data_IF_319098595656
#
_entry.id   IF_319098595656
#
_cell.length_a   1.000
_cell.length_b   1.000
_cell.length_c   1.000
_cell.angle_alpha   90.00
_cell.angle_beta   90.00
_cell.angle_gamma   90.00
#
_symmetry.space_group_name_H-M   'P 1'
#
loop_
_entity.id
_entity.type
_entity.pdbx_description
1 polymer ?
#
# COMPACT_ATOMS: atom_id res chain seq x y z
N UNK A 1 29.07 18.58 -8.82
CA UNK A 1 27.69 19.37 -8.88
C UNK A 1 27.02 18.60 -6.88
N UNK A 2 26.44 19.67 -6.49
CA UNK A 2 25.65 18.98 -4.81
C UNK A 2 24.31 18.80 -5.72
N UNK A 3 23.24 18.27 -4.81
CA UNK A 3 22.33 17.75 -4.50
C UNK A 3 21.23 19.27 -5.11
N UNK A 4 21.46 20.08 -4.78
CA UNK A 4 20.56 21.28 -5.18
C UNK A 4 20.55 21.56 -6.79
N UNK A 5 22.27 21.65 -7.42
CA UNK A 5 22.64 22.08 -8.79
C UNK A 5 22.19 21.10 -9.30
N UNK A 6 21.91 19.54 -9.74
CA UNK A 6 21.10 19.02 -10.23
C UNK A 6 19.41 18.84 -10.07
N UNK A 7 19.21 19.52 -8.72
CA UNK A 7 17.47 19.89 -9.15
C UNK A 7 16.93 21.12 -9.93
N UNK A 8 18.07 22.30 -9.81
CA UNK A 8 17.50 23.21 -10.65
C UNK A 8 18.33 22.81 -12.24
N UNK A 9 19.26 22.05 -12.64
CA UNK A 9 19.43 21.64 -13.86
C UNK A 9 18.29 20.75 -14.80
N UNK A 10 17.53 20.47 -13.58
CA UNK A 10 16.25 19.32 -14.60
C UNK A 10 15.56 20.18 -14.39
N UNK A 11 15.17 21.09 -13.40
CA UNK A 11 13.75 22.17 -13.70
C UNK A 11 14.28 23.25 -14.81
N UNK A 12 15.46 23.85 -14.60
CA UNK A 12 15.52 24.81 -15.98
C UNK A 12 15.36 24.17 -17.65
N UNK A 13 15.23 22.96 -17.83
CA UNK A 13 15.47 22.45 -18.87
C UNK A 13 14.42 21.53 -19.44
N UNK A 14 13.08 21.51 -18.13
CA UNK A 14 11.59 21.02 -17.86
C UNK A 14 11.90 19.32 -18.17
N UNK A 15 12.86 18.79 -17.77
CA UNK A 15 13.00 17.64 -18.50
C UNK A 15 12.05 16.60 -17.75
N UNK A 16 11.38 17.14 -16.28
CA UNK A 16 10.74 16.03 -15.77
C UNK A 16 9.23 16.19 -16.45
N UNK A 17 8.76 17.22 -17.01
CA UNK A 17 7.55 17.38 -18.14
C UNK A 17 8.06 16.70 -19.44
N UNK A 18 8.98 16.98 -20.00
CA UNK A 18 9.10 16.00 -20.92
C UNK A 18 9.07 14.20 -20.94
N UNK A 19 9.63 14.07 -20.01
CA UNK A 19 9.36 12.29 -19.59
C UNK A 19 7.99 12.77 -19.21
N UNK A 20 7.41 12.72 -18.44
CA UNK A 20 5.42 12.97 -18.71
C UNK A 20 4.57 12.48 -19.63
N UNK A 21 4.69 13.81 -20.33
CA UNK A 21 4.45 13.31 -21.68
C UNK A 21 4.86 12.06 -22.29
N UNK A 22 5.90 11.66 -22.78
CA UNK A 22 6.64 10.54 -22.90
C UNK A 22 5.86 9.67 -22.82
N UNK A 23 5.77 9.70 -21.26
CA UNK A 23 5.00 8.26 -20.53
C UNK A 23 3.82 8.24 -20.76
N UNK A 24 3.06 9.52 -21.16
CA UNK A 24 1.65 9.18 -21.48
C UNK A 24 1.26 8.52 -22.61
N UNK A 25 2.29 8.99 -23.30
CA UNK A 25 2.26 8.45 -24.75
C UNK A 25 2.27 7.18 -25.10
N UNK A 26 3.46 6.23 -24.25
CA UNK A 26 3.80 4.99 -24.22
C UNK A 26 2.45 4.61 -23.22
N UNK A 27 1.66 5.02 -22.38
CA UNK A 27 0.68 4.28 -21.59
C UNK A 27 -0.49 4.31 -22.28
N UNK A 28 -0.48 5.22 -23.56
CA UNK A 28 -2.01 5.47 -24.27
C UNK A 28 -1.94 4.67 -25.28
N UNK A 29 -0.61 4.72 -26.51
CA UNK A 29 -0.37 3.61 -27.45
C UNK A 29 -0.11 2.18 -27.39
N UNK A 30 0.86 2.05 -26.43
CA UNK A 30 1.30 0.62 -26.02
C UNK A 30 1.53 -0.17 -26.96
N UNK A 31 3.07 0.55 -27.62
CA UNK A 31 3.58 0.01 -28.42
C UNK A 31 4.34 -0.98 -27.85
N UNK A 32 4.73 -2.48 -29.23
CA UNK A 32 5.52 -3.32 -28.82
C UNK A 32 6.52 -3.27 -28.77
N UNK A 33 7.62 -2.57 -29.74
CA UNK A 33 8.66 -1.51 -29.39
C UNK A 33 8.41 -0.38 -28.70
N UNK A 34 8.55 -0.35 -27.24
CA UNK A 34 8.79 0.78 -26.76
C UNK A 34 10.28 1.51 -26.64
N UNK A 35 11.15 1.53 -27.36
CA UNK A 35 12.23 1.82 -27.36
C UNK A 35 12.61 2.62 -28.43
N UNK A 36 11.98 1.92 -29.86
CA UNK A 36 11.93 2.67 -30.99
C UNK A 36 10.66 4.03 -30.85
N UNK A 37 9.58 3.75 -29.97
CA UNK A 37 8.42 4.90 -29.72
C UNK A 37 8.84 5.86 -29.40
N UNK A 38 10.26 5.86 -28.31
CA UNK A 38 10.66 6.66 -27.17
C UNK A 38 11.79 7.40 -28.24
N UNK A 39 12.28 6.51 -28.89
CA UNK A 39 13.60 7.09 -29.82
C UNK A 39 12.43 8.69 -30.64
N UNK A 40 11.37 8.15 -31.20
CA UNK A 40 10.60 8.93 -32.13
C UNK A 40 9.97 10.28 -31.46
N UNK A 41 9.77 9.73 -30.13
CA UNK A 41 9.42 11.45 -29.14
C UNK A 41 10.18 12.08 -28.72
N UNK A 42 11.32 12.21 -28.73
CA UNK A 42 12.85 12.56 -28.62
C UNK A 42 13.02 13.45 -30.06
N UNK A 43 13.01 12.22 -30.92
CA UNK A 43 13.08 13.53 -32.39
C UNK A 43 11.87 14.61 -32.67
N UNK A 44 10.52 14.43 -32.08
CA UNK A 44 9.74 15.23 -32.65
C UNK A 44 9.86 16.00 -31.86
N UNK A 45 10.32 15.89 -30.45
CA UNK A 45 10.78 17.54 -29.01
C UNK A 45 11.74 18.21 -29.96
N UNK A 46 12.48 17.54 -30.92
CA UNK A 46 13.25 18.31 -31.30
C UNK A 46 12.92 18.63 -32.71
N UNK A 47 12.40 18.40 -33.43
CA UNK A 47 11.85 19.20 -34.26
C UNK A 47 11.23 20.23 -34.16
N UNK A 48 9.70 20.35 -32.97
CA UNK A 48 9.16 21.05 -31.97
C UNK A 48 9.94 22.27 -31.64
N UNK A 49 11.31 22.02 -31.45
CA UNK A 49 12.20 23.15 -30.97
C UNK A 49 12.66 23.14 -29.45
N UNK A 50 12.35 22.49 -28.72
CA UNK A 50 12.64 21.66 -27.84
C UNK A 50 11.83 21.20 -26.76
N UNK A 51 11.95 20.89 -25.27
CA UNK A 51 11.43 20.46 -24.09
C UNK A 51 10.24 21.21 -23.76
N UNK A 52 10.40 22.95 -23.75
CA UNK A 52 9.60 23.48 -23.68
C UNK A 52 8.47 24.05 -24.63
N UNK A 53 8.43 23.38 -25.78
CA UNK A 53 7.35 23.31 -26.58
C UNK A 53 6.52 22.49 -26.62
N UNK A 54 6.66 20.86 -25.20
CA UNK A 54 6.05 19.92 -25.44
C UNK A 54 4.74 20.06 -24.61
N UNK A 55 3.65 19.83 -24.63
CA UNK A 55 2.42 19.56 -23.61
C UNK A 55 2.36 18.22 -23.34
N UNK A 56 1.51 17.94 -22.29
CA UNK A 56 1.57 16.65 -21.62
C UNK A 56 0.92 15.64 -22.67
N UNK A 57 -0.19 16.50 -23.32
CA UNK A 57 -0.59 15.57 -24.69
C UNK A 57 -0.02 15.40 -26.36
N UNK A 58 1.24 16.01 -26.08
CA UNK A 58 2.14 15.89 -26.96
C UNK A 58 1.76 14.86 -28.73
N UNK A 59 2.34 13.76 -27.31
CA UNK A 59 2.36 12.10 -28.07
C UNK A 59 1.25 11.44 -28.24
N UNK A 60 -0.37 12.16 -27.69
CA UNK A 60 -1.51 11.52 -27.80
C UNK A 60 -2.54 11.64 -28.78
N UNK A 61 -2.64 12.59 -29.72
CA UNK A 61 -2.94 12.92 -30.49
C UNK A 61 -2.45 12.40 -32.17
N UNK A 62 -3.89 11.66 -32.64
CA UNK A 62 -3.28 11.33 -34.20
C UNK A 62 -3.28 12.29 -35.12
N UNK A 63 -2.90 12.27 -36.41
CA UNK A 63 -3.12 13.36 -37.44
C UNK A 63 -3.98 13.83 -37.42
N UNK A 64 -4.33 15.14 -36.99
CA UNK A 64 -5.39 16.00 -37.98
C UNK A 64 -5.23 15.97 -39.83
N UNK A 65 -5.70 15.09 -40.17
CA UNK A 65 -5.93 15.39 -42.07
C UNK A 65 -6.76 16.45 -41.65
N UNK A 66 -6.02 17.81 -42.50
CA UNK A 66 -7.36 18.62 -42.93
C UNK A 66 -8.41 18.05 -43.74
N UNK A 67 -9.71 18.74 -43.24
CA UNK A 67 -10.62 17.89 -44.20
C UNK A 67 -10.89 18.81 -45.38
N UNK A 68 -11.44 17.86 -46.68
CA UNK A 68 -11.60 18.52 -47.82
C UNK A 68 -12.43 19.19 -48.22
N UNK A 69 -12.22 20.87 -49.08
CA UNK A 69 -13.63 21.32 -49.41
C UNK A 69 -14.71 20.33 -49.47
N UNK A 70 -15.79 21.07 -49.07
CA UNK A 70 -17.23 20.25 -49.18
C UNK A 70 -18.33 21.23 -50.72
N UNK A 71 -18.22 20.39 -51.58
CA UNK A 71 -19.18 20.83 -52.78
C UNK A 71 -20.93 20.21 -52.28
N UNK A 72 -22.07 21.21 -52.27
CA UNK A 72 -23.19 20.96 -52.38
C UNK A 72 -23.63 19.98 -53.27
N UNK A 73 -24.08 18.71 -53.08
CA UNK A 73 -25.39 18.22 -54.17
C UNK A 73 -26.15 17.48 -53.66
N UNK A 74 -27.46 17.87 -53.61
CA UNK A 74 -28.38 17.19 -53.63
C UNK A 74 -29.17 15.88 -52.69
N UNK A 75 -29.68 16.13 -51.72
CA UNK A 75 -30.60 15.45 -50.92
C UNK A 75 -31.94 15.14 -51.47
N UNK A 76 -32.33 14.16 -51.92
CA UNK A 76 -33.68 13.62 -52.15
C UNK A 76 -33.95 12.30 -51.58
N UNK A 77 -34.72 11.43 -50.94
CA UNK A 77 -36.12 11.82 -50.55
C UNK A 77 -36.65 10.89 -49.07
N UNK A 78 -37.01 11.54 -48.17
CA UNK A 78 -38.86 11.39 -47.98
C UNK A 78 -38.93 9.99 -47.34
N UNK A 79 -40.64 9.91 -46.73
CA UNK A 79 -41.15 10.86 -46.80
C UNK A 79 -41.80 10.58 -44.77
N UNK A 80 -42.59 11.53 -44.23
CA UNK A 80 -44.07 11.45 -44.26
C UNK A 80 -44.57 12.20 -43.17
N UNK A 81 -45.00 13.68 -43.67
CA UNK A 81 -46.80 14.08 -43.44
C UNK A 81 -47.40 14.63 -42.22
N UNK A 82 -48.20 15.63 -41.97
CA UNK A 82 -49.48 16.27 -42.79
C UNK A 82 -49.04 17.56 -42.33
N UNK A 83 -50.28 18.47 -43.06
CA UNK A 83 -50.82 19.06 -44.30
C UNK A 83 -51.15 20.35 -43.79
N UNK A 84 -51.55 20.87 -44.85
CA UNK A 84 -52.23 22.43 -45.53
C UNK A 84 -51.60 24.02 -45.54
N UNK A 85 -51.50 24.44 -46.57
CA UNK A 85 -51.12 25.67 -46.73
C UNK A 85 -52.17 27.20 -46.61
N UNK A 86 -52.27 27.97 -47.48
CA UNK A 86 -51.22 28.28 -48.38
C UNK A 86 -50.69 29.97 -48.10
N UNK A 87 -50.18 30.75 -48.72
CA UNK A 87 -49.37 31.98 -48.99
C UNK A 87 -50.00 32.66 -48.92
N UNK A 88 -49.55 34.66 -49.57
CA UNK A 88 -47.96 34.57 -49.73
C UNK A 88 -47.19 36.44 -48.85
N UNK A 89 -45.94 36.02 -48.70
CA UNK A 89 -44.74 37.36 -48.58
C UNK A 89 -45.46 38.37 -48.30
N UNK A 90 -44.30 39.89 -48.30
CA UNK A 90 -42.84 39.98 -48.23
C UNK A 90 -42.55 40.68 -47.75
N UNK A 91 -41.22 40.63 -46.82
CA UNK A 91 -40.04 42.02 -46.53
C UNK A 91 -40.06 42.38 -45.01
N UNK A 92 -39.18 43.06 -44.63
CA UNK A 92 -38.21 42.74 -43.53
C UNK A 92 -38.38 43.36 -42.03
N UNK A 93 -37.59 42.50 -40.93
CA UNK A 93 -37.47 43.20 -39.87
C UNK A 93 -38.83 43.44 -38.83
N UNK A 94 -38.84 42.06 -37.95
CA UNK A 94 -38.81 41.94 -36.63
C UNK A 94 -38.06 40.89 -35.90
N UNK A 95 -37.47 41.24 -34.54
CA UNK A 95 -37.09 40.74 -33.08
C UNK A 95 -38.20 39.67 -32.76
N UNK A 96 -37.54 38.74 -32.25
CA UNK A 96 -37.85 37.68 -31.51
C UNK A 96 -36.82 36.96 -30.48
N UNK A 97 -36.66 37.52 -29.11
CA UNK A 97 -37.35 36.73 -28.25
C UNK A 97 -36.67 35.71 -27.40
N UNK A 98 -36.58 36.00 -25.99
CA UNK A 98 -36.16 34.48 -25.39
C UNK A 98 -37.35 33.60 -24.87
N UNK A 99 -36.54 32.16 -25.17
CA UNK A 99 -37.68 31.03 -24.95
C UNK A 99 -36.47 30.30 -23.76
N UNK A 100 -37.55 29.52 -22.74
CA UNK A 100 -37.45 29.61 -21.18
C UNK A 100 -36.57 28.08 -21.24
N UNK A 101 -36.07 28.21 -19.72
CA UNK A 101 -35.51 26.73 -19.43
C UNK A 101 -36.57 25.26 -19.67
N UNK A 102 -35.90 24.42 -20.60
CA UNK A 102 -37.15 23.52 -20.26
C UNK A 102 -36.34 22.47 -18.83
N UNK A 103 -37.20 22.01 -18.34
CA UNK A 103 -37.13 21.39 -17.01
C UNK A 103 -36.81 19.59 -17.54
N UNK A 104 -36.13 19.17 -16.09
CA UNK A 104 -35.44 17.81 -16.36
C UNK A 104 -37.04 16.36 -16.31
N UNK A 105 -37.29 15.63 -16.54
CA UNK A 105 -37.66 14.55 -16.55
C UNK A 105 -37.75 13.12 -17.22
N UNK A 106 -36.56 12.67 -16.40
CA UNK A 106 -36.33 11.51 -16.14
C UNK A 106 -36.63 10.29 -17.38
N UNK A 107 -35.81 9.72 -18.10
CA UNK A 107 -35.70 8.22 -17.77
C UNK A 107 -33.70 7.39 -18.26
N UNK A 108 -33.15 7.79 -16.98
CA UNK A 108 -31.72 6.63 -17.13
C UNK A 108 -32.16 5.36 -16.18
N UNK A 109 -32.24 4.54 -16.54
CA UNK A 109 -32.09 3.25 -15.50
C UNK A 109 -30.85 2.95 -15.10
N UNK A 110 -31.25 2.65 -13.91
CA UNK A 110 -30.18 2.31 -12.52
C UNK A 110 -29.49 1.36 -13.06
N UNK A 111 -27.94 2.27 -13.13
CA UNK A 111 -26.92 1.01 -12.73
C UNK A 111 -26.44 1.56 -11.16
N UNK A 112 -27.02 0.88 -10.43
CA UNK A 112 -26.93 0.57 -8.91
C UNK A 112 -26.13 -0.76 -9.11
N UNK A 113 -24.83 -0.71 -8.89
CA UNK A 113 -24.05 -1.62 -8.44
C UNK A 113 -22.21 -0.92 -8.80
N UNK A 114 -22.11 0.37 -8.62
CA UNK A 114 -20.53 0.70 -7.94
C UNK A 114 -20.16 1.28 -6.87
N UNK A 115 -20.85 0.85 -5.98
CA UNK A 115 -20.04 0.69 -4.89
C UNK A 115 -18.61 -0.46 -4.43
N UNK A 116 -18.08 -0.30 -4.72
CA UNK A 116 -16.98 -0.91 -3.55
C UNK A 116 -15.66 -0.06 -3.79
N UNK A 117 -14.93 0.49 -3.22
CA UNK A 117 -13.29 0.69 -2.50
C UNK A 117 -12.52 0.80 -3.63
N UNK A 118 -12.76 2.31 -4.02
CA UNK A 118 -10.98 3.13 -4.63
C UNK A 118 -11.33 4.47 -3.62
N UNK A 119 -10.72 3.08 -2.17
CA UNK A 119 -10.59 3.67 -0.72
C UNK A 119 -10.11 5.34 -1.05
N UNK A 120 -11.11 6.34 -0.45
CA UNK A 120 -10.58 7.78 0.21
C UNK A 120 -9.93 7.21 1.58
N UNK A 121 -8.54 7.44 1.17
CA UNK A 121 -7.43 7.47 2.42
C UNK A 121 -8.15 9.00 3.46
N UNK A 122 -8.96 8.45 4.15
CA UNK A 122 -9.36 9.16 5.66
C UNK A 122 -8.39 8.86 6.27
N UNK A 123 -7.48 10.31 6.90
CA UNK A 123 -6.74 10.39 7.74
C UNK A 123 -7.46 9.86 8.43
N UNK A 124 -8.01 8.87 8.74
CA UNK A 124 -7.97 8.69 10.60
C UNK A 124 -6.76 8.27 11.19
N UNK A 125 -6.68 9.08 12.76
CA UNK A 125 -6.64 8.49 13.74
C UNK A 125 -5.99 7.60 14.06
N UNK A 126 -5.34 6.45 14.05
CA UNK A 126 -5.31 5.00 14.43
C UNK A 126 -6.17 4.64 16.00
N UNK A 127 -5.70 5.80 17.10
CA UNK A 127 -5.59 6.09 17.83
C UNK A 127 -6.58 7.33 18.24
N UNK A 128 -7.50 7.21 19.19
CA UNK A 128 -8.15 8.42 19.62
C UNK A 128 -7.50 9.53 20.58
N UNK A 129 -7.01 10.41 20.08
CA UNK A 129 -6.09 11.84 20.80
C UNK A 129 -6.99 11.82 22.38
N UNK A 130 -8.25 11.68 22.39
CA UNK A 130 -8.98 11.84 23.97
C UNK A 130 -8.52 10.66 24.82
N UNK A 131 -7.78 9.75 24.14
CA UNK A 131 -7.77 8.37 25.45
C UNK A 131 -6.24 8.23 25.57
N UNK A 132 -5.55 7.46 26.74
CA UNK A 132 -4.21 7.15 27.07
C UNK A 132 -4.00 6.24 25.84
N UNK A 133 -2.87 6.61 24.66
CA UNK A 133 -2.25 5.76 23.91
C UNK A 133 -2.20 3.96 24.38
N UNK A 134 -2.25 3.29 23.63
CA UNK A 134 -2.71 1.91 24.21
C UNK A 134 -1.10 1.27 24.01
N UNK A 135 -0.08 0.42 24.57
CA UNK A 135 1.11 0.48 25.03
C UNK A 135 1.61 -0.39 23.28
N UNK A 136 2.16 -0.22 22.79
CA UNK A 136 2.64 -1.22 21.58
C UNK A 136 4.19 -2.09 21.83
N UNK A 137 3.68 -3.15 21.65
CA UNK A 137 5.38 -4.01 22.36
C UNK A 137 5.15 -4.81 20.59
N UNK A 138 6.87 -4.74 19.89
CA UNK A 138 6.59 -5.39 18.85
C UNK A 138 7.80 -6.78 19.45
N UNK A 139 7.71 -7.98 18.97
CA UNK A 139 8.20 -9.17 19.15
C UNK A 139 8.79 -9.55 17.39
N UNK A 140 10.41 -9.34 17.61
CA UNK A 140 11.33 -9.67 16.28
C UNK A 140 11.70 -10.75 16.72
N UNK A 141 12.60 -11.67 15.65
CA UNK A 141 12.73 -12.93 15.35
C UNK A 141 12.81 -13.76 14.32
N UNK A 142 13.58 -14.82 14.61
CA UNK A 142 13.79 -15.51 13.06
C UNK A 142 12.67 -16.30 12.87
N UNK A 143 11.92 -17.11 11.84
CA UNK A 143 11.14 -18.08 11.65
C UNK A 143 11.63 -18.98 12.38
N UNK A 144 10.61 -19.79 12.93
CA UNK A 144 11.64 -20.49 14.27
C UNK A 144 11.81 -20.08 15.65
N UNK A 145 11.95 -19.00 16.06
CA UNK A 145 12.36 -18.57 16.93
C UNK A 145 11.56 -18.78 18.51
N UNK A 146 10.47 -19.10 18.22
CA UNK A 146 9.31 -18.86 19.10
C UNK A 146 8.66 -18.05 19.31
N UNK A 147 8.63 -17.15 18.79
CA UNK A 147 7.81 -15.00 19.09
C UNK A 147 6.43 -16.09 18.90
N UNK A 148 5.45 -16.27 18.27
CA UNK A 148 4.39 -16.40 18.08
C UNK A 148 3.54 -17.17 19.55
N UNK A 149 4.53 -18.16 20.02
CA UNK A 149 4.20 -19.06 20.95
C UNK A 149 4.41 -17.71 22.44
N UNK A 150 5.71 -16.90 22.63
CA UNK A 150 5.72 -16.14 23.97
C UNK A 150 4.76 -15.01 23.51
N UNK A 151 4.54 -14.21 22.12
CA UNK A 151 3.62 -13.27 22.04
C UNK A 151 2.09 -13.51 22.59
N UNK A 152 1.83 -14.69 22.35
CA UNK A 152 0.58 -15.59 22.72
C UNK A 152 0.47 -15.54 24.52
N UNK A 153 1.35 -16.10 25.08
CA UNK A 153 1.58 -15.79 26.45
C UNK A 153 1.35 -14.90 27.21
N UNK A 154 1.96 -13.78 26.80
CA UNK A 154 2.52 -12.48 27.23
C UNK A 154 1.28 -11.56 27.22
N UNK A 155 0.38 -11.87 25.63
CA UNK A 155 -0.89 -11.14 25.10
C UNK A 155 -2.14 -11.91 26.34
N UNK A 156 -1.82 -13.01 26.83
CA UNK A 156 -2.40 -13.47 28.04
C UNK A 156 -2.44 -12.73 29.20
N UNK A 157 -1.32 -13.20 29.26
CA UNK A 157 -0.58 -12.26 30.89
C UNK A 157 -0.89 -11.07 31.20
N UNK A 158 -0.77 -9.61 30.16
CA UNK A 158 -1.33 -8.24 30.32
C UNK A 158 -2.68 -7.73 29.93
N UNK A 159 -3.16 -8.89 29.08
CA UNK A 159 -4.72 -8.71 28.59
C UNK A 159 -3.93 -7.48 28.08
N UNK A 160 -3.43 -7.78 26.64
CA UNK A 160 -2.77 -7.43 25.26
C UNK A 160 -3.11 -7.91 24.36
N UNK A 161 -3.27 -6.79 22.75
CA UNK A 161 -3.99 -7.98 21.64
C UNK A 161 -3.05 -8.65 21.06
N UNK A 162 -3.00 -9.06 21.13
CA UNK A 162 -2.41 -10.29 19.64
C UNK A 162 -2.53 -9.92 18.40
N UNK A 163 -1.39 -9.48 17.54
CA UNK A 163 -1.66 -9.41 16.30
C UNK A 163 -0.33 -9.55 15.75
N UNK A 164 -0.47 -11.00 15.25
CA UNK A 164 0.27 -11.85 14.17
C UNK A 164 -0.14 -11.64 12.78
N UNK A 165 1.06 -10.53 12.22
CA UNK A 165 1.19 -10.20 10.81
C UNK A 165 1.12 -11.15 9.82
N UNK A 166 1.71 -12.42 10.25
CA UNK A 166 1.68 -13.77 9.05
C UNK A 166 0.20 -14.54 9.71
N UNK A 167 -0.35 -14.70 10.71
CA UNK A 167 -1.38 -14.82 10.69
C UNK A 167 -2.70 -13.98 9.61
N UNK A 168 -2.98 -12.77 9.79
CA UNK A 168 -3.57 -11.84 9.45
C UNK A 168 -3.51 -11.53 8.06
N UNK A 169 -1.96 -12.16 7.29
CA UNK A 169 -2.34 -12.22 5.98
C UNK A 169 -2.59 -13.28 5.23
N UNK A 170 -2.64 -14.52 6.07
CA UNK A 170 -3.05 -15.96 5.59
C UNK A 170 -4.31 -16.16 5.77
N UNK A 171 -5.26 -15.68 6.67
CA UNK A 171 -6.35 -15.38 6.86
C UNK A 171 -6.91 -14.59 5.45
N UNK A 172 -6.71 -13.38 5.41
CA UNK A 172 -6.63 -12.40 4.07
C UNK A 172 -6.77 -13.55 2.96
N UNK A 173 -5.90 -14.07 2.74
CA UNK A 173 -5.75 -14.97 1.41
C UNK A 173 -6.65 -16.20 1.31
N UNK A 174 -6.99 -16.29 2.30
CA UNK A 174 -7.98 -17.58 2.36
C UNK A 174 -9.32 -17.20 2.21
N UNK A 175 -9.65 -15.95 2.42
CA UNK A 175 -11.06 -15.17 2.47
C UNK A 175 -10.80 -14.48 0.48
N UNK A 176 -9.64 -13.83 0.40
CA UNK A 176 -9.86 -12.73 -1.09
C UNK A 176 -9.34 -13.76 -1.70
N UNK A 177 -8.12 -14.12 -1.96
CA UNK A 177 -7.48 -14.96 -3.28
C UNK A 177 -7.64 -15.76 -4.20
N UNK A 178 -9.07 -16.61 -3.83
CA UNK A 178 -9.81 -16.71 -5.09
C UNK A 178 -10.10 -15.86 -5.99
N UNK A 179 -10.64 -14.49 -5.59
CA UNK A 179 -11.54 -13.46 -6.01
C UNK A 179 -10.62 -12.27 -6.41
N UNK A 180 -9.19 -11.92 -5.97
CA UNK A 180 -9.03 -10.84 -5.93
C UNK A 180 -7.11 -11.07 -6.77
N UNK A 181 -7.15 -10.28 -7.63
CA UNK A 181 -5.70 -10.54 -8.79
C UNK A 181 -4.44 -10.11 -7.58
N UNK A 182 -4.51 -9.35 -6.65
CA UNK A 182 -4.06 -8.41 -6.18
C UNK A 182 -3.33 -9.84 -4.64
N UNK A 183 -4.45 -10.43 -4.31
CA UNK A 183 -4.14 -11.34 -3.21
C UNK A 183 -3.86 -12.83 -3.82
N UNK A 184 -4.11 -12.93 -4.95
CA UNK A 184 -3.26 -14.17 -5.30
C UNK A 184 -2.38 -14.22 -5.39
N UNK A 185 -1.64 -12.92 -6.36
CA UNK A 185 -0.17 -12.88 -6.56
C UNK A 185 1.01 -12.90 -4.92
N UNK A 186 -0.27 -12.12 -4.43
CA UNK A 186 0.54 -11.73 -2.47
C UNK A 186 0.65 -13.53 -2.02
N UNK A 187 -0.08 -14.44 -2.73
CA UNK A 187 -0.14 -15.70 -1.98
C UNK A 187 0.92 -16.44 -2.52
N UNK A 188 1.70 -15.68 -3.83
CA UNK A 188 2.28 -16.80 -4.77
C UNK A 188 3.98 -16.31 -4.29
N UNK A 189 4.25 -14.82 -4.01
CA UNK A 189 5.02 -14.14 -3.48
C UNK A 189 5.24 -14.57 -1.52
N UNK A 190 4.52 -14.78 -0.97
CA UNK A 190 4.54 -15.75 0.61
C UNK A 190 5.05 -17.15 0.33
N UNK A 191 4.61 -17.88 -0.64
CA UNK A 191 4.48 -19.05 -0.95
C UNK A 191 6.03 -19.55 -1.25
N UNK A 192 6.63 -18.57 -2.10
CA UNK A 192 8.46 -18.30 -2.38
C UNK A 192 9.42 -18.08 -1.19
N UNK A 193 8.45 -18.06 -0.14
CA UNK A 193 9.27 -17.12 1.02
C UNK A 193 9.94 -15.89 1.15
N UNK A 194 8.96 -15.23 0.36
CA UNK A 194 9.42 -13.83 0.14
C UNK A 194 8.86 -12.98 1.16
N UNK A 195 8.53 -11.50 1.18
CA UNK A 195 7.65 -10.77 2.07
C UNK A 195 7.04 -10.25 1.56
N UNK A 196 5.84 -10.28 2.49
CA UNK A 196 4.27 -9.60 1.36
C UNK A 196 4.81 -7.88 1.24
N UNK A 197 3.73 -7.84 0.39
CA UNK A 197 4.38 -5.82 0.12
C UNK A 197 4.09 -4.83 1.25
N UNK A 198 5.14 -3.78 1.51
CA UNK A 198 4.53 -2.92 2.38
C UNK A 198 3.26 -2.28 3.13
N UNK A 199 3.06 -2.01 1.61
CA UNK A 199 1.75 -0.83 1.91
C UNK A 199 0.46 -1.76 2.33
N UNK A 200 0.76 -3.32 1.71
CA UNK A 200 -0.76 -4.09 1.76
C UNK A 200 -0.31 -4.80 3.42
N UNK A 201 0.66 -4.93 4.06
CA UNK A 201 1.10 -5.40 5.65
C UNK A 201 0.39 -3.92 6.52
N UNK A 202 0.88 -3.03 6.43
CA UNK A 202 0.94 -2.05 7.07
C UNK A 202 -0.38 -1.20 6.98
N UNK A 203 -1.17 -1.35 5.98
CA UNK A 203 -2.82 -1.08 5.66
C UNK A 203 -3.79 -2.30 6.63
N UNK A 204 -2.75 -3.59 6.47
CA UNK A 204 -3.90 -4.48 6.94
C UNK A 204 -3.80 -4.52 9.27
N UNK A 205 -2.16 -4.09 9.27
CA UNK A 205 -2.07 -3.93 10.60
C UNK A 205 -2.61 -2.77 11.40
N UNK A 206 -2.82 -1.26 10.52
CA UNK A 206 -3.50 -0.24 10.48
C UNK A 206 -4.96 -0.57 11.55
N UNK A 207 -5.75 -1.41 10.19
CA UNK A 207 -7.19 -1.85 10.42
C UNK A 207 -7.30 -2.80 11.47
N UNK A 208 -6.50 -3.20 11.85
CA UNK A 208 -6.47 -4.81 13.68
C UNK A 208 -6.38 -3.62 14.50
N UNK A 209 -5.37 -2.72 14.48
CA UNK A 209 -5.84 -1.53 15.67
C UNK A 209 -6.89 -0.25 15.82
N UNK A 210 -7.36 -0.48 14.82
CA UNK A 210 -8.70 0.63 14.60
C UNK A 210 -10.10 -0.14 14.86
N UNK A 211 -10.15 -1.72 14.69
CA UNK A 211 -10.65 -2.82 15.31
C UNK A 211 -11.08 -2.59 16.54
N UNK A 212 -9.88 -2.64 17.14
CA UNK A 212 -9.47 -2.90 18.71
C UNK A 212 -9.00 -2.09 19.33
N UNK A 213 -9.45 -0.41 19.36
CA UNK A 213 -8.60 0.87 19.90
C UNK A 213 -9.32 0.84 21.21
N UNK A 214 -9.88 0.36 21.77
CA UNK A 214 -10.39 0.22 23.41
C UNK A 214 -9.08 -0.90 24.58
N UNK A 215 -8.21 -1.37 23.54
CA UNK A 215 -7.39 -1.82 23.99
C UNK A 215 -6.30 -1.39 24.44
N UNK A 216 -5.88 -2.23 25.85
CA UNK A 216 -5.05 -1.74 26.67
C UNK A 216 -3.18 -1.97 26.18
N UNK A 217 -2.66 -2.26 25.72
CA UNK A 217 -2.15 -2.31 24.66
C UNK A 217 -2.02 -3.74 23.37
N UNK A 218 -1.16 -3.57 22.30
CA UNK A 218 -0.67 -4.74 21.42
C UNK A 218 0.62 -5.31 21.39
N UNK A 219 0.30 -6.06 20.95
CA UNK A 219 1.80 -7.11 21.35
C UNK A 219 1.38 -7.95 19.53
N UNK A 220 3.05 -7.08 18.88
CA UNK A 220 2.51 -7.62 17.27
C UNK A 220 3.93 -8.80 17.26
N UNK A 221 3.53 -9.44 16.74
CA UNK A 221 4.45 -10.94 16.12
C UNK A 221 4.82 -10.59 14.69
N UNK A 222 6.22 -10.52 14.36
CA UNK A 222 6.28 -10.54 12.86
C UNK A 222 6.84 -9.16 12.40
N UNK A 223 6.68 -8.28 13.00
CA UNK A 223 6.84 -6.95 12.08
C UNK A 223 7.38 -6.30 13.07
N UNK A 224 8.54 -4.90 12.82
CA UNK A 224 8.86 -4.65 11.17
C UNK A 224 9.66 -6.05 10.73
N UNK A 225 9.73 -6.61 9.28
CA UNK A 225 10.52 -7.39 9.15
C UNK A 225 11.52 -7.01 7.90
N UNK A 226 11.25 -5.40 7.88
CA UNK A 226 12.31 -4.32 6.93
C UNK A 226 12.24 -3.38 7.56
N UNK A 227 13.74 -2.20 7.29
CA UNK A 227 13.63 -1.29 7.57
C UNK A 227 12.30 -0.09 7.53
N UNK A 228 11.78 0.02 6.02
CA UNK A 228 10.85 0.87 5.30
C UNK A 228 9.71 0.35 6.41
N UNK A 229 9.65 -0.67 6.49
CA UNK A 229 8.24 -0.59 7.05
C UNK A 229 7.87 -0.31 8.98
N UNK A 230 9.44 -0.24 9.50
CA UNK A 230 9.54 0.69 10.53
C UNK A 230 9.26 2.02 10.41
N UNK A 231 9.62 2.81 9.33
CA UNK A 231 9.59 3.97 9.19
C UNK A 231 8.40 4.58 8.68
N UNK A 232 7.65 3.76 8.06
CA UNK A 232 6.29 3.96 8.10
C UNK A 232 5.18 3.49 8.41
N UNK A 233 5.14 2.46 9.38
CA UNK A 233 4.92 2.34 10.76
C UNK A 233 4.64 3.59 11.67
N UNK A 234 5.98 3.88 12.33
CA UNK A 234 5.99 5.26 13.06
C UNK A 234 5.35 6.65 12.43
N UNK A 235 5.16 6.73 11.04
CA UNK A 235 4.49 7.91 10.36
C UNK A 235 3.00 8.07 10.22
N UNK A 236 2.54 6.74 10.11
CA UNK A 236 1.10 6.17 10.15
C UNK A 236 0.35 6.12 11.18
N UNK A 237 1.05 5.42 12.24
CA UNK A 237 0.50 4.83 13.46
C UNK A 237 0.95 5.44 14.42
N UNK A 238 1.86 5.60 14.60
CA UNK A 238 3.29 6.05 15.81
C UNK A 238 4.67 4.99 16.04
N UNK A 239 5.00 5.34 17.52
CA UNK A 239 6.28 4.54 17.73
C UNK A 239 5.98 3.86 18.54
N UNK A 240 7.12 2.22 18.34
CA UNK A 240 6.38 1.28 19.39
C UNK A 240 7.31 1.66 20.61
N UNK A 241 6.57 1.53 22.18
CA UNK A 241 7.08 1.43 23.48
C UNK A 241 8.47 0.42 23.91
N UNK A 242 8.42 -1.04 23.24
CA UNK A 242 9.53 -1.86 23.07
C UNK A 242 9.19 -2.52 21.75
N UNK A 243 10.97 -2.66 21.87
CA UNK A 243 11.20 -3.75 21.04
C UNK A 243 11.96 -5.05 21.37
N UNK A 244 11.44 -6.45 21.31
CA UNK A 244 12.11 -7.74 22.30
C UNK A 244 12.93 -8.17 20.64
N UNK A 245 13.72 -8.17 20.56
CA UNK A 245 14.58 -9.37 19.67
C UNK A 245 15.10 -10.62 19.91
N UNK A 246 13.81 -11.56 20.19
CA UNK A 246 14.09 -13.00 20.03
C UNK A 246 15.34 -13.54 19.23
N UNK A 247 16.86 -13.53 19.70
CA UNK A 247 17.71 -13.89 19.17
C UNK A 247 18.21 -15.43 19.58
N UNK A 248 18.24 -16.24 18.29
CA UNK A 248 17.53 -17.69 18.57
C UNK A 248 19.23 -17.95 17.38
N UNK A 249 20.21 -19.09 17.83
CA UNK A 249 21.14 -19.84 16.64
C UNK A 249 20.33 -20.51 15.35
N UNK A 250 20.88 -19.76 14.10
CA UNK A 250 20.54 -20.68 12.74
C UNK A 250 20.09 -22.11 12.77
N UNK A 251 20.98 -23.02 13.48
CA UNK A 251 20.59 -24.44 13.65
C UNK A 251 19.07 -24.98 14.19
N UNK A 252 19.03 -24.21 15.46
CA UNK A 252 18.00 -24.62 16.09
C UNK A 252 16.52 -23.67 15.43
N UNK A 253 16.76 -22.71 14.67
CA UNK A 253 15.54 -22.19 13.65
C UNK A 253 15.24 -23.35 12.81
N UNK A 254 16.47 -23.69 11.94
CA UNK A 254 16.36 -24.94 11.07
C UNK A 254 15.23 -26.07 11.68
N UNK A 255 15.89 -26.13 12.21
CA UNK A 255 15.25 -27.53 13.10
C UNK A 255 14.14 -27.41 13.35
N UNK A 256 13.80 -26.09 14.18
CA UNK A 256 11.73 -25.53 14.48
C UNK A 256 10.90 -25.73 13.48
N UNK A 257 11.87 -25.03 12.37
CA UNK A 257 10.99 -24.86 11.13
C UNK A 257 10.80 -26.63 10.23
N UNK A 258 11.40 -27.15 10.46
CA UNK A 258 11.57 -28.57 9.54
C UNK A 258 10.58 -29.28 11.03
N UNK A 259 10.55 -28.98 11.85
CA UNK A 259 9.71 -29.83 12.70
C UNK A 259 8.08 -29.26 12.63
N UNK A 260 7.64 -28.22 12.22
CA UNK A 260 6.42 -27.15 11.57
C UNK A 260 6.12 -28.28 10.38
N UNK A 261 7.12 -27.72 9.42
CA UNK A 261 6.65 -28.43 8.07
C UNK A 261 5.92 -29.78 8.38
N UNK A 262 7.10 -30.71 9.34
CA UNK A 262 6.16 -31.68 9.28
C UNK A 262 5.05 -32.08 10.17
N UNK A 263 4.92 -30.88 11.02
CA UNK A 263 3.41 -31.48 11.71
C UNK A 263 2.23 -30.45 11.47
N UNK A 264 2.61 -29.23 10.89
CA UNK A 264 1.42 -27.97 10.66
C UNK A 264 1.25 -28.02 9.36
N UNK A 265 1.84 -28.41 8.33
CA UNK A 265 1.44 -27.87 6.76
C UNK A 265 1.14 -26.59 6.58
N UNK A 266 2.28 -25.98 6.90
CA UNK A 266 1.99 -24.67 6.40
C UNK A 266 2.41 -24.32 4.79
N UNK A 267 1.87 -24.03 3.99
CA UNK A 267 2.27 -23.51 3.04
C UNK A 267 3.85 -22.43 2.41
N UNK A 268 3.86 -22.09 3.09
CA UNK A 268 5.50 -21.30 3.30
C UNK A 268 6.35 -21.74 4.12
N UNK A 269 6.29 -23.84 4.75
CA UNK A 269 7.54 -24.19 5.44
C UNK A 269 7.40 -25.32 4.32
N UNK A 270 7.97 -25.03 3.22
CA UNK A 270 9.05 -26.14 2.10
C UNK A 270 10.50 -25.61 2.36
N UNK A 271 11.37 -26.30 2.18
CA UNK A 271 13.08 -26.42 2.37
C UNK A 271 13.32 -25.01 1.68
N UNK A 272 12.89 -24.49 0.47
CA UNK A 272 13.55 -23.17 -0.11
C UNK A 272 12.98 -22.42 0.47
N UNK A 273 11.41 -22.41 0.66
CA UNK A 273 11.14 -21.16 1.35
C UNK A 273 11.54 -20.66 2.93
N UNK A 274 11.96 -21.77 4.13
CA UNK A 274 12.78 -21.68 5.08
C UNK A 274 14.31 -21.33 4.87
N UNK A 275 15.19 -21.65 3.90
CA UNK A 275 16.15 -20.84 3.50
C UNK A 275 16.02 -19.11 3.09
N UNK A 276 15.40 -19.14 2.14
CA UNK A 276 14.66 -17.82 1.76
C UNK A 276 14.72 -16.62 2.84
N UNK A 277 13.64 -17.59 3.74
CA UNK A 277 12.74 -16.32 4.85
C UNK A 277 14.41 -16.28 5.90
N UNK A 278 15.24 -17.28 6.08
CA UNK A 278 16.22 -17.24 7.08
C UNK A 278 17.33 -16.20 6.62
N UNK A 279 17.35 -16.40 5.13
CA UNK A 279 18.49 -15.45 4.87
C UNK A 279 17.96 -13.93 4.49
N UNK A 280 16.54 -13.50 4.08
CA UNK A 280 16.24 -12.79 4.22
C UNK A 280 15.89 -11.74 5.63
N UNK A 281 15.66 -12.91 6.71
CA UNK A 281 15.69 -12.17 8.18
C UNK A 281 17.15 -11.67 8.28
N UNK A 282 18.03 -12.50 7.96
CA UNK A 282 19.66 -11.86 8.21
C UNK A 282 19.87 -10.68 8.12
N UNK A 283 19.69 -10.61 6.78
CA UNK A 283 20.19 -9.43 5.86
C UNK A 283 19.07 -8.19 6.72
N UNK A 284 18.11 -8.38 6.93
CA UNK A 284 17.61 -6.86 7.15
C UNK A 284 17.12 -7.01 9.13
N UNK A 285 17.44 -7.90 9.54
CA UNK A 285 17.59 -7.28 11.24
C UNK A 285 18.50 -6.50 11.52
N UNK A 286 19.65 -6.72 10.83
CA UNK A 286 21.15 -5.94 11.31
C UNK A 286 20.18 -4.58 11.38
N UNK A 287 19.76 -3.81 10.18
CA UNK A 287 19.46 -2.76 10.01
C UNK A 287 17.89 -2.17 11.00
N UNK A 288 17.18 -3.32 11.32
CA UNK A 288 16.25 -3.07 12.31
C UNK A 288 16.76 -3.08 13.39
N UNK A 289 17.59 -3.93 14.07
CA UNK A 289 18.16 -3.74 15.58
C UNK A 289 19.15 -2.33 15.93
N UNK A 290 19.30 -2.28 14.60
CA UNK A 290 20.49 -0.74 15.07
C UNK A 290 19.39 -0.01 14.97
N UNK A 291 18.53 0.60 14.31
CA UNK A 291 17.46 1.68 14.50
C UNK A 291 16.87 1.69 15.59
N UNK A 292 16.19 0.57 16.16
CA UNK A 292 15.88 0.73 17.71
C UNK A 292 16.52 0.63 18.86
N UNK A 293 18.00 0.25 18.48
CA UNK A 293 19.13 0.19 19.48
C UNK A 293 19.46 1.61 19.95
N UNK A 294 19.76 2.27 18.74
CA UNK A 294 19.98 4.13 18.92
C UNK A 294 18.96 4.53 18.78
N UNK A 295 17.44 4.59 19.63
CA UNK A 295 16.57 4.65 20.15
C UNK A 295 16.16 4.45 21.78
N UNK A 296 16.85 3.35 22.02
CA UNK A 296 17.17 2.93 23.33
C UNK A 296 15.35 1.73 23.44
N UNK A 297 14.85 1.56 22.67
CA UNK A 297 13.65 0.86 22.36
C UNK A 297 13.92 -0.49 22.25
N UNK A 298 15.04 -1.24 22.11
CA UNK A 298 15.52 -2.68 21.74
C UNK A 298 16.19 -2.95 23.57
N UNK A 299 15.51 -4.17 23.03
CA UNK A 299 16.05 -5.60 24.36
C UNK A 299 16.27 -6.78 23.44
N UNK A 300 17.55 -7.16 23.69
CA UNK A 300 17.54 -8.84 23.22
C UNK A 300 17.47 -10.14 24.41
N UNK A 301 16.98 -11.11 23.89
CA UNK A 301 16.54 -11.92 25.13
C UNK A 301 17.29 -13.19 23.81
N UNK A 302 17.98 -14.37 24.87
CA UNK A 302 18.44 -15.44 24.07
C UNK A 302 17.24 -16.80 24.27
N UNK A 303 17.09 -16.87 23.11
CA UNK A 303 15.49 -17.79 22.92
C UNK A 303 16.17 -19.31 22.65
N UNK A 304 17.06 -19.63 22.24
CA UNK A 304 18.01 -21.08 22.57
C UNK A 304 17.43 -21.80 23.63
N UNK A 305 17.21 -20.97 24.85
CA UNK A 305 16.65 -21.62 25.85
C UNK A 305 15.41 -22.52 26.22
N UNK A 306 14.87 -22.75 27.21
CA UNK A 306 13.48 -22.96 27.33
C UNK A 306 12.96 -22.55 27.34
N UNK A 307 10.95 -22.89 26.79
CA UNK A 307 9.98 -21.55 26.44
C UNK A 307 9.88 -20.90 27.39
N UNK A 308 9.77 -21.44 29.12
CA UNK A 308 9.01 -20.89 30.47
C UNK A 308 10.11 -19.80 30.81
N UNK A 309 11.46 -19.74 30.73
CA UNK A 309 12.96 -18.81 30.91
C UNK A 309 13.07 -17.59 30.25
N UNK A 310 12.56 -17.87 29.27
CA UNK A 310 12.43 -17.29 28.02
C UNK A 310 11.14 -15.94 27.92
N UNK A 311 9.88 -16.96 28.57
CA UNK A 311 9.13 -16.44 29.02
C UNK A 311 9.10 -14.78 30.56
N UNK A 312 9.75 -15.79 31.47
CA UNK A 312 10.01 -15.29 32.38
C UNK A 312 11.04 -13.86 32.52
N UNK A 313 11.85 -13.97 31.79
CA UNK A 313 12.52 -12.57 31.06
C UNK A 313 12.30 -12.13 30.20
N UNK A 314 11.39 -12.24 29.48
CA UNK A 314 10.24 -11.07 28.37
C UNK A 314 9.17 -10.58 29.91
N UNK A 315 8.86 -11.20 30.80
CA UNK A 315 7.99 -10.89 31.87
C UNK A 315 8.87 -9.70 32.66
N UNK A 316 9.93 -10.13 33.09
CA UNK A 316 10.81 -9.10 34.10
C UNK A 316 11.06 -7.46 33.19
N UNK A 317 11.39 -7.46 31.43
CA UNK A 317 11.93 -6.69 31.14
C UNK A 317 10.41 -6.01 30.47
N UNK A 318 9.04 -6.15 30.42
CA UNK A 318 7.61 -5.25 30.25
C UNK A 318 7.45 -4.83 31.62
N UNK A 319 7.43 -5.23 32.32
CA UNK A 319 7.24 -4.92 33.85
C UNK A 319 8.30 -3.54 34.20
N UNK A 320 9.60 -4.03 34.06
CA UNK A 320 10.42 -2.91 33.90
C UNK A 320 10.24 -1.47 33.04
N UNK A 321 9.69 -1.72 32.00
CA UNK A 321 9.80 -0.76 30.89
C UNK A 321 8.51 0.11 31.09
N UNK A 322 7.50 -0.70 31.10
CA UNK A 322 6.09 -0.07 30.76
C UNK A 322 5.32 -0.20 32.26
N UNK A 323 5.76 -0.93 33.19
CA UNK A 323 5.49 -0.67 34.71
C UNK A 323 6.32 -0.38 35.49
N UNK A 324 7.45 0.41 35.48
CA UNK A 324 8.12 1.12 36.54
C UNK A 324 7.78 1.36 37.83
N UNK A 325 6.66 1.33 38.15
CA UNK A 325 6.37 1.65 39.74
C UNK A 325 5.98 0.96 40.16
N UNK A 326 5.72 -0.54 39.90
CA UNK A 326 5.26 -1.32 41.26
C UNK A 326 6.39 -2.32 41.74
N UNK A 327 7.51 -1.75 41.29
CA UNK A 327 8.54 -2.16 42.31
C UNK A 327 9.46 -1.85 43.09
N UNK A 328 8.57 -0.07 43.39
CA UNK A 328 8.85 0.62 44.55
C UNK A 328 7.51 0.26 45.68
N UNK A 329 6.32 -0.59 45.15
CA UNK A 329 5.20 -1.11 46.42
C UNK A 329 5.82 -2.17 46.94
N UNK A 330 6.52 -3.24 46.59
CA UNK A 330 7.35 -4.18 47.61
C UNK A 330 8.60 -4.39 47.92
N UNK A 331 8.43 -2.73 49.08
CA UNK A 331 9.37 -2.28 50.04
C UNK A 331 9.18 -3.09 51.02
N UNK A 332 9.30 -4.18 51.74
CA UNK A 332 8.70 -5.22 52.89
C UNK A 332 8.78 -4.29 54.10
N UNK A 333 7.02 -4.12 54.67
CA UNK A 333 6.75 -3.59 55.56
C UNK A 333 6.89 -5.06 56.48
#
# INVERSE_FOLDING_TARGET
>A
MNTNDAKDYLSKRQIPHLFESMLTGLMYHRPEDPLTFLESCLQKTRDLGGPECVAWDTFITPDRKPLPPITPAQGKKAPCKLDGGPGPGPGPYRRYDRLPPIQAQFSIESDSDMTESSGLIQEYDVFDPSKPRPHIIFIIGGPGSGKGTQTAKIAHRYDFEHVSVGEILRNQLLHHAPSDRKWELIAQIIANGELAPQETTIEELKHQFIKKQDAKGFIVDGFPREISQAFTFEEQIGSPDLVILLACSNQQLRQRLEKRASQQGRPDDNTHAIEKRLDTFKHNITLIAKYYQERGLIVRVDADREEDDIFTDICAIVEERLFPSDMNAVGFK
#
